data_IF_601518214750
#
_entry.id   IF_601518214750
#
_cell.length_a   1.000
_cell.length_b   1.000
_cell.length_c   1.000
_cell.angle_alpha   90.00
_cell.angle_beta   90.00
_cell.angle_gamma   90.00
#
_symmetry.space_group_name_H-M   'P 1'
#
loop_
_entity.id
_entity.type
_entity.pdbx_description
1 polymer ?
#
# COMPACT_ATOMS: atom_id res chain seq x y z
N UNK A 1 -4.47 -53.80 -33.38
CA UNK A 1 -5.50 -52.73 -33.00
C UNK A 1 -5.10 -52.24 -32.01
N UNK A 2 -5.36 -50.39 -31.70
CA UNK A 2 -4.84 -49.60 -30.58
C UNK A 2 -4.05 -49.74 -29.59
N UNK A 3 -3.17 -50.07 -29.41
CA UNK A 3 -2.27 -49.32 -27.79
C UNK A 3 -1.33 -48.35 -27.54
N UNK A 4 -2.19 -46.86 -27.82
CA UNK A 4 -1.05 -45.84 -27.42
C UNK A 4 0.04 -45.84 -27.26
N UNK A 5 1.28 -45.08 -27.70
CA UNK A 5 2.55 -45.06 -27.56
C UNK A 5 2.45 -44.08 -26.32
N UNK A 6 2.82 -44.41 -25.16
CA UNK A 6 3.09 -43.25 -24.31
C UNK A 6 3.92 -42.71 -23.78
N UNK A 7 4.85 -41.78 -24.53
CA UNK A 7 5.75 -40.87 -23.84
C UNK A 7 6.94 -41.68 -23.36
N UNK A 8 7.88 -41.99 -24.31
CA UNK A 8 9.41 -42.11 -23.87
C UNK A 8 9.96 -40.95 -25.02
N UNK A 9 10.16 -40.06 -24.12
CA UNK A 9 10.72 -38.55 -24.25
C UNK A 9 11.40 -37.97 -23.37
N UNK A 10 12.47 -38.44 -22.54
CA UNK A 10 13.42 -37.71 -22.04
C UNK A 10 14.34 -36.85 -22.56
N UNK A 11 13.95 -35.94 -22.86
CA UNK A 11 14.28 -34.38 -23.42
C UNK A 11 15.55 -34.02 -21.93
N UNK A 12 16.46 -34.58 -21.77
CA UNK A 12 18.09 -34.35 -21.19
C UNK A 12 18.25 -33.10 -21.54
N UNK A 13 18.19 -31.94 -21.16
CA UNK A 13 18.79 -30.93 -21.61
C UNK A 13 19.28 -29.97 -20.19
N UNK A 14 20.65 -30.94 -19.83
CA UNK A 14 21.64 -29.83 -19.56
C UNK A 14 21.93 -29.02 -18.55
N UNK A 15 21.94 -29.12 -17.41
CA UNK A 15 22.72 -28.82 -15.70
C UNK A 15 23.85 -27.11 -16.69
N UNK A 16 23.79 -26.36 -16.05
CA UNK A 16 24.88 -25.73 -14.99
C UNK A 16 25.78 -24.77 -15.75
N UNK A 17 26.09 -23.64 -15.89
CA UNK A 17 26.97 -23.07 -15.59
C UNK A 17 26.93 -21.71 -14.23
N UNK A 18 27.73 -22.31 -13.54
CA UNK A 18 28.65 -21.34 -12.18
C UNK A 18 27.85 -21.83 -10.86
N UNK A 19 27.90 -23.39 -10.69
CA UNK A 19 28.11 -23.98 -9.80
C UNK A 19 29.84 -23.27 -8.84
N UNK A 20 29.50 -22.50 -7.82
CA UNK A 20 30.49 -21.62 -6.99
C UNK A 20 30.89 -23.59 -6.28
N UNK A 21 32.06 -23.56 -6.77
CA UNK A 21 33.13 -25.10 -6.18
C UNK A 21 33.50 -24.13 -4.54
N UNK A 22 32.85 -24.91 -3.52
CA UNK A 22 33.61 -25.96 -2.79
C UNK A 22 32.96 -26.58 -1.78
N UNK A 23 33.31 -27.42 -1.54
CA UNK A 23 33.39 -28.82 -0.14
C UNK A 23 32.58 -28.35 1.01
N UNK A 24 31.72 -29.80 1.42
CA UNK A 24 31.10 -29.97 2.62
C UNK A 24 30.02 -30.12 3.14
N UNK A 25 28.85 -31.65 3.18
CA UNK A 25 28.10 -31.69 3.78
C UNK A 25 27.14 -31.45 5.07
N UNK A 26 26.22 -31.17 4.86
CA UNK A 26 25.16 -31.66 5.54
C UNK A 26 23.67 -30.82 5.05
N UNK A 27 23.06 -32.03 5.71
CA UNK A 27 21.36 -31.78 5.28
C UNK A 27 21.05 -31.00 5.24
N UNK A 28 19.18 -30.13 4.61
CA UNK A 28 18.68 -29.18 5.03
C UNK A 28 18.25 -28.96 6.14
N UNK A 29 18.52 -27.95 7.02
CA UNK A 29 17.80 -27.75 8.29
C UNK A 29 16.87 -27.01 7.99
N UNK A 30 15.07 -27.41 8.12
CA UNK A 30 14.33 -26.84 8.19
C UNK A 30 14.14 -25.75 9.37
N UNK A 31 13.92 -24.74 9.44
CA UNK A 31 13.70 -23.60 10.27
C UNK A 31 14.94 -22.48 10.30
N UNK A 32 14.50 -21.81 8.93
CA UNK A 32 14.46 -20.27 9.49
C UNK A 32 13.57 -19.73 8.45
N UNK A 33 12.36 -19.20 9.46
CA UNK A 33 11.16 -18.85 8.59
C UNK A 33 12.18 -17.41 8.39
N UNK A 34 12.66 -16.76 7.14
CA UNK A 34 13.20 -15.93 7.22
C UNK A 34 11.93 -14.57 7.17
N UNK A 35 11.75 -14.24 8.08
CA UNK A 35 10.86 -12.71 8.25
C UNK A 35 11.36 -11.81 6.61
N UNK A 36 10.36 -12.11 5.96
CA UNK A 36 10.75 -11.46 4.87
C UNK A 36 10.37 -9.82 5.00
N UNK A 37 11.77 -9.01 5.93
CA UNK A 37 11.82 -7.71 5.63
C UNK A 37 11.83 -7.44 4.22
N UNK A 38 10.75 -7.26 3.41
CA UNK A 38 11.17 -6.51 2.41
C UNK A 38 10.41 -4.98 2.91
N UNK A 39 12.08 -4.67 2.63
CA UNK A 39 12.11 -2.98 3.27
C UNK A 39 11.41 -2.17 2.52
N UNK A 40 10.13 -1.72 2.92
CA UNK A 40 9.13 -0.69 1.86
C UNK A 40 9.83 -0.19 0.77
N UNK A 41 8.92 0.30 -0.15
CA UNK A 41 9.06 1.13 -1.01
C UNK A 41 9.40 2.30 -0.22
N UNK A 42 10.26 3.08 -0.79
CA UNK A 42 11.08 4.89 -0.40
C UNK A 42 10.17 5.73 -1.36
N UNK A 43 9.20 6.11 -0.64
CA UNK A 43 8.58 7.70 -1.94
C UNK A 43 8.90 8.90 -1.42
N UNK A 44 9.15 9.51 -2.27
CA UNK A 44 9.63 11.05 -2.12
C UNK A 44 8.63 11.81 -3.42
N UNK A 45 7.56 12.77 -2.82
CA UNK A 45 6.85 14.06 -3.15
C UNK A 45 7.53 15.08 -2.97
N UNK A 46 7.06 16.17 -4.05
CA UNK A 46 7.32 17.31 -3.87
C UNK A 46 8.77 18.05 -3.94
N UNK A 47 9.52 17.41 -4.73
CA UNK A 47 10.90 17.34 -5.01
C UNK A 47 12.00 16.64 -3.73
N UNK A 48 11.21 15.27 -3.41
CA UNK A 48 11.85 15.26 -1.68
C UNK A 48 11.02 16.37 -0.45
N UNK A 49 10.37 16.97 -0.46
CA UNK A 49 9.99 18.05 0.97
C UNK A 49 9.39 16.61 1.74
N UNK A 50 8.04 15.69 0.89
CA UNK A 50 7.42 14.72 1.50
C UNK A 50 7.95 13.38 1.61
N UNK A 51 8.81 12.42 2.03
CA UNK A 51 8.98 11.30 1.88
C UNK A 51 8.81 10.60 3.42
N UNK A 52 8.07 9.21 2.59
CA UNK A 52 7.58 8.03 3.72
C UNK A 52 8.22 6.48 3.08
N UNK A 53 7.93 5.90 3.61
CA UNK A 53 8.22 4.24 3.57
C UNK A 53 6.89 3.35 3.33
N UNK A 54 6.45 3.03 1.85
CA UNK A 54 5.33 2.13 1.64
C UNK A 54 5.41 0.82 2.35
N UNK A 55 4.83 0.22 2.80
CA UNK A 55 4.66 -1.54 3.24
C UNK A 55 5.18 -2.55 1.85
N UNK A 56 5.76 -2.90 2.31
CA UNK A 56 5.07 -4.26 1.12
C UNK A 56 3.93 -4.76 0.74
N UNK A 57 4.19 -4.79 -0.86
CA UNK A 57 2.76 -5.16 -1.45
C UNK A 57 2.05 -4.01 -1.81
N UNK A 58 2.11 -2.78 -1.70
CA UNK A 58 1.70 -1.35 -2.05
C UNK A 58 2.05 -1.23 -3.33
N UNK A 59 1.25 -0.60 -4.47
CA UNK A 59 2.04 0.37 -5.06
C UNK A 59 1.49 1.31 -5.79
N UNK A 60 1.80 1.95 -6.15
CA UNK A 60 1.46 3.39 -6.98
C UNK A 60 0.11 2.88 -8.23
N UNK A 61 -0.84 3.68 -7.88
CA UNK A 61 -2.04 3.68 -8.59
C UNK A 61 -2.69 5.52 -9.38
N UNK A 62 -1.71 6.01 -9.01
CA UNK A 62 -2.48 7.06 -9.28
C UNK A 62 -2.67 7.42 -10.76
N UNK A 63 -2.24 6.82 -11.44
CA UNK A 63 -2.60 7.19 -13.09
C UNK A 63 -3.57 6.05 -13.49
N UNK A 64 -4.48 4.86 -12.51
CA UNK A 64 -5.51 4.09 -12.84
C UNK A 64 -6.73 4.50 -12.07
N UNK A 65 -6.93 5.10 -11.15
CA UNK A 65 -8.12 5.73 -10.43
C UNK A 65 -8.82 6.85 -11.38
N UNK A 66 -8.01 7.55 -12.16
CA UNK A 66 -8.26 8.64 -12.87
C UNK A 66 -7.26 9.49 -13.56
N UNK A 67 -7.82 10.54 -14.02
CA UNK A 67 -6.83 11.30 -14.65
C UNK A 67 -6.13 11.76 -13.68
N UNK A 68 -4.77 11.71 -13.64
CA UNK A 68 -3.99 12.27 -12.66
C UNK A 68 -4.10 13.36 -12.47
N UNK A 69 -4.47 13.83 -11.41
CA UNK A 69 -4.81 15.35 -11.43
C UNK A 69 -3.35 15.29 -10.31
N UNK A 70 -2.34 16.13 -10.87
CA UNK A 70 -0.98 16.85 -10.90
C UNK A 70 -0.88 16.56 -9.02
N UNK A 71 -1.69 16.47 -8.26
CA UNK A 71 -1.73 16.71 -6.91
C UNK A 71 -2.33 15.58 -6.23
N UNK A 72 -2.89 14.23 -6.56
CA UNK A 72 -3.49 13.74 -6.43
C UNK A 72 -2.41 12.04 -6.40
N UNK A 73 -1.96 11.68 -5.47
CA UNK A 73 -0.98 10.07 -5.43
C UNK A 73 -1.71 9.66 -4.74
N UNK A 74 -2.13 8.01 -5.39
CA UNK A 74 -2.87 6.80 -4.64
C UNK A 74 -1.83 5.54 -4.81
N UNK A 75 -1.89 5.19 -3.50
CA UNK A 75 -0.54 4.05 -3.52
C UNK A 75 -1.91 2.69 -2.78
N UNK A 76 -2.13 1.82 -3.24
CA UNK A 76 -3.09 0.97 -2.92
C UNK A 76 -2.12 -0.96 -2.95
N UNK A 77 -2.69 -1.69 -2.30
CA UNK A 77 -2.38 -2.70 -2.39
C UNK A 77 -3.16 -3.57 -3.96
N UNK A 78 -3.31 -4.89 -4.06
CA UNK A 78 -3.19 -5.10 -5.50
C UNK A 78 -4.85 -5.84 -4.73
N UNK A 79 -5.93 -5.91 -4.18
CA UNK A 79 -7.03 -5.51 -3.68
C UNK A 79 -8.00 -4.35 -3.65
N UNK A 80 -6.99 -3.56 -3.09
CA UNK A 80 -7.79 -1.83 -3.19
C UNK A 80 -8.29 -1.79 -1.84
N UNK A 81 -8.13 -3.00 -1.14
CA UNK A 81 -8.88 -2.30 0.75
C UNK A 81 -7.61 -1.89 1.39
N UNK A 82 -6.34 -1.87 1.11
CA UNK A 82 -5.50 -0.81 1.70
C UNK A 82 -5.29 0.24 0.84
N UNK A 83 -5.21 1.07 1.30
CA UNK A 83 -4.72 2.62 0.48
C UNK A 83 -3.93 3.95 1.13
N UNK A 84 -3.12 4.46 0.89
CA UNK A 84 -2.40 5.08 1.03
C UNK A 84 -3.06 6.76 -0.18
N UNK A 85 -3.68 7.63 -0.01
CA UNK A 85 -3.49 8.73 -0.87
C UNK A 85 -2.87 9.74 0.38
N UNK A 86 -2.45 10.52 -0.59
CA UNK A 86 -1.92 11.63 -0.67
C UNK A 86 -2.67 13.03 -1.23
N UNK A 87 -2.79 14.05 -1.22
CA UNK A 87 -3.34 14.91 -2.05
C UNK A 87 -2.48 16.27 -1.96
N UNK A 88 -2.64 17.05 -2.47
CA UNK A 88 -1.60 18.48 -2.38
C UNK A 88 -2.06 19.38 -2.58
N UNK A 89 -2.65 20.06 -1.57
CA UNK A 89 -3.57 21.85 -1.78
C UNK A 89 -2.89 22.59 -1.99
N UNK A 90 -3.09 23.72 -2.40
CA UNK A 90 -2.80 25.20 -2.53
C UNK A 90 -2.78 25.30 -0.26
N UNK A 91 -2.19 26.49 0.38
CA UNK A 91 -1.86 27.02 1.13
C UNK A 91 -3.29 27.24 1.94
N UNK A 92 -3.66 27.03 3.13
CA UNK A 92 -5.29 28.06 3.66
C UNK A 92 -4.72 28.82 4.79
N UNK A 93 -5.66 29.99 5.27
CA UNK A 93 -5.50 30.26 6.65
C UNK A 93 -5.79 29.85 7.53
N UNK A 94 -6.54 28.96 7.24
CA UNK A 94 -8.04 28.26 8.21
C UNK A 94 -6.60 27.35 9.02
N UNK A 95 -7.05 26.89 10.09
CA UNK A 95 -6.61 26.04 11.45
C UNK A 95 -6.59 24.96 10.83
N UNK A 96 -5.85 24.08 11.29
CA UNK A 96 -5.71 22.44 10.64
C UNK A 96 -6.69 21.59 11.84
N UNK A 97 -6.88 21.82 12.86
CA UNK A 97 -7.97 21.79 13.74
C UNK A 97 -9.39 22.18 13.13
N UNK A 98 -9.48 23.24 12.37
CA UNK A 98 -10.59 23.96 11.39
C UNK A 98 -10.71 22.82 10.70
N UNK A 99 -9.83 22.25 9.86
CA UNK A 99 -9.52 21.39 8.37
C UNK A 99 -10.45 20.53 8.99
N UNK A 100 -9.46 19.81 10.43
CA UNK A 100 -9.75 18.50 10.54
C UNK A 100 -11.35 18.14 11.10
N UNK A 101 -11.53 19.06 11.66
CA UNK A 101 -13.41 19.11 12.40
C UNK A 101 -13.99 19.21 11.16
N UNK A 102 -14.31 19.77 9.86
CA UNK A 102 -15.00 19.89 8.75
C UNK A 102 -14.76 18.40 8.08
N UNK A 103 -13.46 17.64 8.12
CA UNK A 103 -13.36 16.51 7.47
C UNK A 103 -13.98 15.42 7.92
N UNK A 104 -14.23 15.49 9.38
CA UNK A 104 -14.94 14.94 10.70
C UNK A 104 -16.42 14.73 10.12
N UNK A 105 -16.91 15.91 10.06
CA UNK A 105 -18.60 16.42 10.13
C UNK A 105 -18.74 15.98 8.73
N UNK A 106 -18.09 15.88 7.40
CA UNK A 106 -18.08 15.57 6.46
C UNK A 106 -18.80 13.83 6.22
N UNK A 107 -17.50 13.10 7.09
CA UNK A 107 -17.78 11.75 7.32
C UNK A 107 -19.02 11.20 7.99
N UNK A 108 -18.88 12.16 8.91
CA UNK A 108 -20.28 11.79 10.00
C UNK A 108 -21.66 12.17 9.09
N UNK A 109 -21.69 13.32 8.60
CA UNK A 109 -22.66 13.47 6.92
C UNK A 109 -23.36 11.85 6.26
N UNK A 110 -21.63 11.02 6.06
CA UNK A 110 -22.00 9.94 4.94
C UNK A 110 -22.05 8.73 6.02
N UNK A 111 -21.75 8.75 7.03
CA UNK A 111 -21.73 7.67 8.09
C UNK A 111 -22.52 8.14 9.52
N UNK A 112 -23.56 8.13 9.61
CA UNK A 112 -23.98 8.61 11.13
C UNK A 112 -23.58 7.49 12.18
N UNK A 113 -22.98 6.34 12.22
CA UNK A 113 -22.16 5.42 13.09
C UNK A 113 -20.68 6.05 12.84
N UNK A 114 -20.24 6.95 12.33
CA UNK A 114 -19.03 7.87 12.72
C UNK A 114 -18.03 7.24 13.97
N UNK A 115 -16.76 6.78 14.64
CA UNK A 115 -16.61 6.40 15.27
C UNK A 115 -14.89 7.40 14.83
N UNK A 116 -15.11 8.23 15.89
CA UNK A 116 -13.44 8.97 16.12
C UNK A 116 -12.64 8.55 17.19
N UNK A 117 -11.78 7.69 16.48
CA UNK A 117 -10.55 7.30 17.72
C UNK A 117 -9.67 8.50 17.75
N UNK A 118 -8.93 9.33 17.07
CA UNK A 118 -8.23 10.51 17.47
C UNK A 118 -8.79 11.55 16.65
N UNK A 119 -8.62 12.79 17.11
CA UNK A 119 -8.48 14.20 16.64
C UNK A 119 -7.72 14.90 17.40
N UNK A 120 -5.91 15.02 17.16
CA UNK A 120 -4.87 15.59 17.74
C UNK A 120 -4.25 16.44 16.96
N UNK A 121 -3.36 17.56 17.42
CA UNK A 121 -2.24 17.88 17.14
C UNK A 121 -1.21 16.95 16.87
N UNK A 122 -0.34 17.15 16.57
CA UNK A 122 0.97 16.21 16.20
C UNK A 122 2.12 16.85 15.70
N UNK A 123 3.40 17.01 15.72
CA UNK A 123 4.70 17.70 15.63
C UNK A 123 5.51 16.59 14.69
N UNK A 124 5.76 17.31 13.77
CA UNK A 124 6.53 16.21 12.72
C UNK A 124 8.52 17.43 12.59
N UNK A 125 9.39 17.11 12.99
CA UNK A 125 10.67 17.53 12.25
C UNK A 125 10.33 19.46 13.16
N UNK A 126 9.55 20.10 13.84
CA UNK A 126 9.31 21.37 14.11
C UNK A 126 7.98 21.76 13.00
N UNK A 127 6.93 20.86 12.78
CA UNK A 127 5.49 21.31 11.72
C UNK A 127 4.67 20.73 12.61
N UNK A 128 3.93 21.27 12.76
CA UNK A 128 2.40 21.51 13.31
C UNK A 128 1.99 20.41 12.00
N UNK A 129 1.31 19.27 12.22
CA UNK A 129 0.46 18.42 11.39
C UNK A 129 -1.41 18.38 12.79
N UNK A 130 -2.24 17.64 11.56
CA UNK A 130 -3.31 17.53 12.54
C UNK A 130 -3.76 15.74 11.98
N UNK A 131 -3.61 15.10 13.08
CA UNK A 131 -4.01 14.45 12.91
C UNK A 131 -5.79 13.09 13.02
N UNK A 132 -6.61 12.87 12.16
CA UNK A 132 -7.54 12.68 12.62
C UNK A 132 -7.83 11.09 12.07
N UNK A 133 -7.90 10.43 13.13
CA UNK A 133 -8.31 8.87 13.19
C UNK A 133 -9.73 8.36 13.18
N UNK A 134 -10.90 8.10 11.90
CA UNK A 134 -11.67 7.40 12.21
C UNK A 134 -11.60 5.72 11.62
N UNK A 135 -12.89 5.37 11.83
CA UNK A 135 -13.72 4.05 11.77
C UNK A 135 -15.12 4.40 10.98
N UNK A 136 -15.05 4.35 9.81
CA UNK A 136 -16.35 5.01 9.11
C UNK A 136 -16.91 3.60 8.19
N UNK A 137 -18.10 2.95 8.82
CA UNK A 137 -19.16 2.04 8.35
C UNK A 137 -19.91 2.18 7.05
N UNK A 138 -19.53 1.91 5.98
CA UNK A 138 -19.92 1.91 4.97
C UNK A 138 -20.90 0.47 4.84
N UNK A 139 -21.86 0.84 5.48
CA UNK A 139 -23.13 0.00 4.94
C UNK A 139 -23.46 -0.01 4.01
N UNK A 140 -23.28 -0.86 3.00
CA UNK A 140 -22.88 -1.29 1.48
C UNK A 140 -24.38 -0.46 0.90
N UNK A 141 -24.61 0.73 0.87
CA UNK A 141 -25.04 1.75 0.11
C UNK A 141 -24.67 2.02 -1.23
N UNK A 142 -24.65 1.36 -2.26
CA UNK A 142 -24.18 1.65 -3.48
C UNK A 142 -23.82 3.23 -3.82
N UNK A 143 -22.86 3.47 -4.55
CA UNK A 143 -22.63 5.22 -5.24
C UNK A 143 -23.69 5.24 -6.44
N UNK A 144 -24.82 5.77 -5.81
CA UNK A 144 -25.97 6.09 -7.09
C UNK A 144 -27.23 5.26 -6.53
N UNK A 145 -28.47 5.92 -6.37
CA UNK A 145 -29.36 6.09 -6.32
C UNK A 145 -30.47 7.16 -5.82
N UNK A 146 -30.84 8.41 -6.53
CA UNK A 146 -31.79 9.35 -4.99
C UNK A 146 -32.68 8.47 -4.80
#
# INVERSE_FOLDING_TARGET
MRNLVKYVGIGLLVMGLAACDNSDSKAPTVGAAAESNASGQAISLLDGKLSFTLPAGMADQSGKLGTQANNMHVYSDATGQKAVIVIVGDSTNEDLAVLAKRLEDQQRSRDPQLQVVSNKPLEIKGHTLQQLDSIISAKGRPPGLP
#
